data_IF_167445980382
#
_entry.id   IF_167445980382
#
_cell.length_a   1.000
_cell.length_b   1.000
_cell.length_c   1.000
_cell.angle_alpha   90.00
_cell.angle_beta   90.00
_cell.angle_gamma   90.00
#
_symmetry.space_group_name_H-M   'P 1'
#
loop_
_entity.id
_entity.type
_entity.pdbx_description
1 polymer ?
#
# COMPACT_ATOMS: atom_id res chain seq x y z
N UNK A 1 -33.99 -16.76 39.77
CA UNK A 1 -34.66 -15.42 40.59
C UNK A 1 -35.26 -15.01 39.58
N UNK A 2 -36.51 -14.66 40.18
CA UNK A 2 -37.63 -14.03 39.81
C UNK A 2 -38.06 -12.67 40.38
N UNK A 3 -37.86 -11.71 39.32
CA UNK A 3 -37.82 -10.01 39.69
C UNK A 3 -38.70 -9.32 38.98
N UNK A 4 -39.83 -9.21 39.63
CA UNK A 4 -40.89 -8.10 38.75
C UNK A 4 -40.55 -6.58 38.86
N UNK A 5 -40.57 -6.15 37.78
CA UNK A 5 -40.57 -4.58 37.72
C UNK A 5 -41.34 -3.95 36.81
N UNK A 6 -42.92 -3.81 37.58
CA UNK A 6 -44.20 -3.43 37.26
C UNK A 6 -44.30 -4.44 35.97
N UNK A 7 -44.57 -4.57 34.39
CA UNK A 7 -45.25 -5.12 33.56
C UNK A 7 -44.34 -5.84 33.30
N UNK A 8 -42.78 -6.40 33.03
CA UNK A 8 -42.22 -7.10 32.73
C UNK A 8 -41.50 -8.11 33.97
N UNK A 9 -41.88 -9.52 33.66
CA UNK A 9 -41.31 -10.43 34.66
C UNK A 9 -40.06 -10.56 33.81
N UNK A 10 -38.83 -10.33 34.66
CA UNK A 10 -37.59 -10.99 34.84
C UNK A 10 -37.55 -12.20 34.73
N UNK A 11 -37.24 -13.83 34.20
CA UNK A 11 -36.72 -14.66 34.93
C UNK A 11 -34.94 -14.88 34.16
N UNK A 12 -34.36 -14.17 35.61
CA UNK A 12 -32.96 -14.27 35.58
C UNK A 12 -32.28 -15.87 35.56
N UNK A 13 -32.12 -16.34 34.87
CA UNK A 13 -31.55 -17.66 34.83
C UNK A 13 -29.87 -17.10 35.18
N UNK A 14 -29.15 -17.86 35.56
CA UNK A 14 -27.87 -17.76 36.23
C UNK A 14 -27.05 -17.20 34.96
N UNK A 15 -26.71 -18.32 34.49
CA UNK A 15 -26.30 -19.32 33.12
C UNK A 15 -25.87 -18.04 31.55
N UNK A 16 -27.37 -17.59 31.33
CA UNK A 16 -27.99 -16.54 30.09
C UNK A 16 -27.14 -15.07 31.42
N UNK A 17 -27.60 -14.95 32.24
CA UNK A 17 -26.96 -13.25 33.06
C UNK A 17 -25.39 -13.46 32.95
N UNK A 18 -24.78 -14.35 33.41
CA UNK A 18 -23.11 -14.45 33.36
C UNK A 18 -22.93 -14.48 31.97
N UNK A 19 -23.83 -15.17 30.64
CA UNK A 19 -23.38 -15.33 29.43
C UNK A 19 -23.58 -13.88 28.81
N UNK A 20 -24.48 -13.14 28.78
CA UNK A 20 -24.64 -11.55 28.66
C UNK A 20 -23.66 -10.64 29.22
N UNK A 21 -23.18 -10.67 30.44
CA UNK A 21 -22.38 -10.06 31.42
C UNK A 21 -21.05 -10.22 30.64
N UNK A 22 -20.25 -11.56 29.89
CA UNK A 22 -19.58 -11.35 29.96
C UNK A 22 -19.32 -10.83 28.00
N UNK A 23 -20.80 -11.13 27.30
CA UNK A 23 -20.52 -10.86 26.04
C UNK A 23 -20.72 -9.62 25.46
N UNK A 24 -21.84 -8.64 26.49
CA UNK A 24 -21.97 -7.65 26.20
C UNK A 24 -20.92 -6.41 26.16
N UNK A 25 -20.19 -6.01 27.41
CA UNK A 25 -18.68 -5.75 27.13
C UNK A 25 -17.89 -5.78 26.06
N UNK A 26 -17.46 -7.20 25.88
CA UNK A 26 -16.66 -7.57 24.40
C UNK A 26 -17.39 -6.51 23.31
N UNK A 27 -18.80 -7.13 22.82
CA UNK A 27 -19.30 -7.19 22.09
C UNK A 27 -19.35 -4.88 21.95
N UNK A 28 -19.34 -4.38 22.68
CA UNK A 28 -18.95 -2.78 23.02
C UNK A 28 -18.15 -2.41 22.81
N UNK A 29 -16.74 -3.44 23.17
CA UNK A 29 -15.18 -2.73 23.06
C UNK A 29 -14.82 -3.18 21.84
N UNK A 30 -15.56 -3.81 21.26
CA UNK A 30 -14.79 -4.47 20.05
C UNK A 30 -15.41 -3.11 18.33
N UNK A 31 -16.72 -2.31 19.02
CA UNK A 31 -17.33 -1.40 18.40
C UNK A 31 -16.55 -0.37 18.40
N UNK A 32 -16.31 -0.21 19.72
CA UNK A 32 -14.99 0.98 20.22
C UNK A 32 -14.04 0.81 19.39
N UNK A 33 -13.22 -0.36 19.40
CA UNK A 33 -12.10 -0.21 18.81
C UNK A 33 -12.18 -0.23 17.04
N UNK A 34 -13.39 -0.46 16.60
CA UNK A 34 -13.31 -0.24 15.07
C UNK A 34 -13.72 1.06 14.88
N UNK A 35 -14.27 1.82 15.97
CA UNK A 35 -14.44 3.47 15.81
C UNK A 35 -13.19 4.21 15.69
N UNK A 36 -12.06 3.58 16.70
CA UNK A 36 -10.71 4.05 16.64
C UNK A 36 -10.22 3.89 15.89
N UNK A 37 -10.59 3.10 14.52
CA UNK A 37 -9.84 2.41 13.55
C UNK A 37 -10.27 3.24 12.45
N UNK A 38 -11.59 3.53 12.50
CA UNK A 38 -12.07 4.73 11.62
C UNK A 38 -11.39 5.93 11.61
N UNK A 39 -11.24 6.59 12.88
CA UNK A 39 -10.40 7.42 13.29
C UNK A 39 -8.62 7.47 12.67
N UNK A 40 -7.82 6.48 13.35
CA UNK A 40 -6.94 6.38 12.69
C UNK A 40 -6.68 6.27 11.08
N UNK A 41 -7.91 5.67 10.36
CA UNK A 41 -7.57 5.46 8.94
C UNK A 41 -7.75 6.99 8.13
N UNK A 42 -8.62 7.32 8.60
CA UNK A 42 -9.07 8.50 8.26
C UNK A 42 -8.38 10.02 8.20
N UNK A 43 -7.48 10.00 9.22
CA UNK A 43 -6.52 10.87 9.90
C UNK A 43 -5.09 10.23 8.80
N UNK A 44 -4.99 9.32 8.50
CA UNK A 44 -4.34 8.70 7.33
C UNK A 44 -4.11 9.37 6.02
N UNK A 45 -5.47 9.21 5.69
CA UNK A 45 -5.94 9.75 4.44
C UNK A 45 -5.71 11.01 4.42
N UNK A 46 -6.01 11.68 4.99
CA UNK A 46 -5.88 13.19 5.95
C UNK A 46 -4.36 13.83 5.17
N UNK A 47 -3.70 12.99 5.57
CA UNK A 47 -2.54 13.47 5.84
C UNK A 47 -1.80 13.28 4.47
N UNK A 48 -2.17 12.07 4.07
CA UNK A 48 -1.81 11.59 2.28
C UNK A 48 -2.76 12.97 1.43
N UNK A 49 -3.52 13.29 1.34
CA UNK A 49 -3.76 14.01 0.54
C UNK A 49 -3.28 15.37 0.45
N UNK A 50 -3.17 15.96 1.79
CA UNK A 50 -2.52 17.03 2.29
C UNK A 50 -0.94 17.19 1.63
N UNK A 51 -0.03 15.76 1.53
CA UNK A 51 0.77 15.77 1.37
C UNK A 51 0.78 15.79 -0.34
N UNK A 52 0.16 15.08 -0.76
CA UNK A 52 0.18 14.81 -2.80
C UNK A 52 -0.30 15.85 -2.63
N UNK A 53 -0.90 16.96 -2.29
CA UNK A 53 -1.58 18.29 -2.73
C UNK A 53 -0.38 19.72 -2.90
N UNK A 54 1.37 18.76 -2.24
CA UNK A 54 2.14 19.57 -2.73
C UNK A 54 2.74 19.55 -3.83
N UNK A 55 3.68 20.88 -3.99
CA UNK A 55 4.08 20.65 -5.13
C UNK A 55 5.25 19.98 -5.32
N UNK A 56 5.45 19.01 -6.67
CA UNK A 56 6.41 17.97 -6.57
C UNK A 56 8.13 18.72 -6.43
N UNK A 57 9.01 18.28 -5.48
CA UNK A 57 10.40 18.46 -5.05
C UNK A 57 11.07 17.39 -6.46
N UNK A 58 12.24 18.04 -6.38
CA UNK A 58 13.47 17.23 -6.81
C UNK A 58 13.92 15.93 -6.20
N UNK A 59 13.57 15.35 -6.88
CA UNK A 59 14.36 13.42 -6.06
C UNK A 59 15.07 13.57 -5.02
N UNK A 60 16.16 14.62 -5.29
CA UNK A 60 17.42 14.53 -4.48
C UNK A 60 17.46 15.68 -3.54
N UNK A 61 16.78 16.41 -3.38
CA UNK A 61 16.53 17.59 -2.66
C UNK A 61 15.45 16.56 -1.92
N UNK A 62 14.49 15.94 -1.46
CA UNK A 62 14.28 14.88 -0.49
C UNK A 62 14.77 14.08 0.37
N UNK A 63 16.10 13.83 -0.06
CA UNK A 63 16.68 12.95 0.63
C UNK A 63 17.85 13.56 1.86
N UNK A 64 18.02 15.11 1.43
CA UNK A 64 18.80 15.70 2.03
C UNK A 64 18.29 16.56 3.23
N UNK A 65 16.96 16.46 3.57
CA UNK A 65 16.57 17.05 4.65
C UNK A 65 15.17 16.39 5.89
N UNK A 66 14.98 15.23 5.50
CA UNK A 66 14.36 14.29 6.07
C UNK A 66 14.18 12.86 6.28
N UNK A 67 14.18 12.60 7.75
CA UNK A 67 13.83 11.44 8.02
C UNK A 67 13.25 10.67 7.01
N UNK A 68 13.23 9.32 6.93
CA UNK A 68 12.32 8.40 6.34
C UNK A 68 10.96 8.39 6.15
N UNK A 69 10.44 8.61 7.75
CA UNK A 69 8.84 8.89 7.69
C UNK A 69 8.06 9.74 6.89
N UNK A 70 9.11 10.98 7.04
CA UNK A 70 8.48 12.24 6.16
C UNK A 70 9.07 11.96 4.89
N UNK A 71 9.45 10.91 3.99
CA UNK A 71 9.48 10.79 3.13
C UNK A 71 8.23 10.24 2.33
N UNK A 72 8.01 9.27 3.26
CA UNK A 72 6.73 8.41 2.75
C UNK A 72 4.91 9.50 1.77
N UNK A 73 5.22 9.05 0.80
CA UNK A 73 4.23 10.01 -0.04
C UNK A 73 4.25 10.95 -0.57
N UNK A 74 5.84 11.59 -0.71
CA UNK A 74 5.97 12.99 -1.03
C UNK A 74 6.04 12.86 -2.16
N UNK A 75 5.64 13.82 -3.03
CA UNK A 75 5.64 14.36 -4.36
C UNK A 75 6.98 14.83 -4.82
N UNK A 76 7.53 13.75 -5.63
CA UNK A 76 8.79 14.15 -6.38
C UNK A 76 8.63 14.26 -7.64
N UNK A 77 9.75 15.08 -8.49
CA UNK A 77 9.43 15.27 -9.93
C UNK A 77 11.28 14.50 -10.44
N UNK A 78 11.06 13.96 -11.38
CA UNK A 78 12.83 13.78 -11.96
C UNK A 78 12.93 13.61 -13.41
N UNK A 79 13.50 14.03 -13.98
CA UNK A 79 14.20 14.14 -15.67
C UNK A 79 15.17 12.63 -15.92
N UNK A 80 14.59 11.92 -17.29
CA UNK A 80 15.66 11.67 -17.69
C UNK A 80 15.29 10.13 -18.73
N UNK A 81 15.34 9.05 -18.31
CA UNK A 81 14.78 8.02 -19.94
C UNK A 81 14.62 6.66 -18.91
N UNK A 82 13.77 6.26 -20.06
CA UNK A 82 13.65 4.86 -18.93
C UNK A 82 14.87 3.74 -19.82
N UNK A 83 15.41 2.45 -19.35
CA UNK A 83 16.13 1.86 -19.82
C UNK A 83 14.74 0.29 -20.20
N UNK A 84 14.33 0.57 -21.59
CA UNK A 84 13.04 -0.41 -22.09
C UNK A 84 12.89 -1.58 -21.72
N UNK A 85 14.21 -2.42 -21.43
CA UNK A 85 13.93 -4.10 -21.22
C UNK A 85 14.22 -4.41 -20.03
N UNK A 86 14.80 -3.30 -18.64
CA UNK A 86 14.83 -3.28 -17.45
C UNK A 86 13.86 -2.54 -16.89
N UNK A 87 13.17 -4.01 -16.71
CA UNK A 87 11.54 -4.00 -15.54
C UNK A 87 11.48 -4.87 -14.61
N UNK A 88 11.00 -4.82 -13.10
CA UNK A 88 10.34 -5.94 -12.55
C UNK A 88 9.19 -6.23 -12.56
N UNK A 89 8.40 -7.21 -12.58
CA UNK A 89 7.45 -7.44 -12.42
C UNK A 89 6.87 -7.50 -10.63
N UNK A 90 6.44 -6.59 -9.85
CA UNK A 90 5.62 -7.07 -8.93
C UNK A 90 4.79 -8.37 -8.66
N UNK A 91 4.71 -9.21 -8.51
CA UNK A 91 3.83 -10.09 -8.44
C UNK A 91 2.72 -10.65 -7.43
N UNK A 92 1.48 -10.91 -7.93
CA UNK A 92 0.40 -11.31 -6.77
C UNK A 92 -0.35 -9.91 -6.97
N UNK A 93 -0.34 -9.56 -7.76
CA UNK A 93 -0.82 -7.88 -7.79
C UNK A 93 -2.87 -8.28 -7.96
N UNK A 94 -3.31 -7.78 -7.77
CA UNK A 94 -5.17 -7.59 -7.50
C UNK A 94 -5.18 -6.32 -8.06
N UNK A 95 -5.67 -6.13 -9.07
CA UNK A 95 -6.47 -5.38 -9.40
C UNK A 95 -7.96 -5.12 -9.89
N UNK A 96 -9.28 -4.69 -9.15
CA UNK A 96 -10.54 -5.38 -9.82
C UNK A 96 -11.03 -6.74 -10.22
N UNK A 97 -10.12 -7.75 -9.04
CA UNK A 97 -10.40 -8.74 -8.71
C UNK A 97 -9.71 -9.40 -10.02
N UNK A 98 -9.01 -9.06 -10.95
CA UNK A 98 -8.16 -9.48 -12.18
C UNK A 98 -6.62 -9.43 -11.32
N UNK A 99 -6.46 -10.96 -11.38
CA UNK A 99 -4.55 -11.25 -11.40
C UNK A 99 -3.74 -10.46 -12.58
N UNK A 100 -2.48 -9.78 -11.83
CA UNK A 100 -1.35 -9.36 -12.73
C UNK A 100 0.02 -8.74 -11.70
N UNK A 101 -0.01 -7.36 -12.56
CA UNK A 101 1.70 -7.13 -12.36
C UNK A 101 1.68 -6.06 -11.95
N UNK A 102 2.46 -5.54 -11.06
CA UNK A 102 2.75 -4.08 -11.19
C UNK A 102 4.60 -3.66 -11.60
N UNK A 103 4.42 -2.95 -12.86
CA UNK A 103 5.92 -2.89 -13.29
C UNK A 103 6.94 -1.50 -12.70
N UNK A 104 7.70 -2.03 -12.49
CA UNK A 104 9.03 -1.43 -11.78
C UNK A 104 9.95 -1.14 -12.94
N UNK A 105 10.00 0.07 -13.38
CA UNK A 105 10.84 0.05 -14.38
C UNK A 105 12.42 1.26 -14.15
N UNK A 106 13.56 0.38 -14.61
CA UNK A 106 14.71 0.84 -14.03
C UNK A 106 14.94 2.05 -14.88
N UNK A 107 15.20 3.56 -14.55
CA UNK A 107 15.11 4.80 -15.06
C UNK A 107 16.48 5.71 -15.14
N UNK A 108 17.43 6.21 -15.68
CA UNK A 108 18.58 6.51 -15.99
C UNK A 108 18.53 8.20 -15.39
N UNK A 109 18.29 8.63 -14.61
CA UNK A 109 18.58 9.67 -14.41
C UNK A 109 19.10 10.87 -14.69
N UNK A 110 18.89 12.05 -15.03
CA UNK A 110 19.62 13.30 -16.30
C UNK A 110 20.74 13.70 -15.13
N UNK A 111 20.42 14.07 -14.08
CA UNK A 111 21.09 14.49 -12.75
C UNK A 111 22.17 13.40 -12.02
N UNK A 112 22.28 12.18 -12.97
CA UNK A 112 23.16 10.86 -12.33
C UNK A 112 22.44 9.96 -11.85
N UNK A 113 22.87 8.39 -11.87
CA UNK A 113 22.24 7.57 -11.25
C UNK A 113 20.96 6.90 -12.02
N UNK A 114 20.28 6.28 -10.97
CA UNK A 114 19.00 5.44 -11.46
C UNK A 114 18.42 5.45 -10.63
N UNK A 115 16.86 4.88 -10.85
CA UNK A 115 15.68 5.14 -9.70
C UNK A 115 14.75 4.11 -10.48
N UNK A 116 14.62 3.25 -9.47
CA UNK A 116 13.12 2.30 -9.55
C UNK A 116 11.67 3.34 -9.63
N UNK A 117 11.24 3.18 -10.40
CA UNK A 117 10.02 3.62 -11.10
C UNK A 117 8.64 2.66 -11.29
N UNK A 118 7.88 2.25 -10.13
CA UNK A 118 6.60 1.76 -10.39
C UNK A 118 5.25 2.63 -10.92
N UNK A 119 5.52 2.76 -12.60
CA UNK A 119 4.41 2.49 -12.95
C UNK A 119 2.64 2.44 -13.32
N UNK A 120 2.52 1.43 -11.96
CA UNK A 120 1.25 0.85 -11.88
C UNK A 120 1.18 -0.90 -12.55
N UNK A 121 -0.11 -0.80 -12.93
CA UNK A 121 -0.54 -2.25 -12.86
C UNK A 121 -1.13 -2.67 -14.36
N UNK A 122 -0.32 -3.75 -14.63
CA UNK A 122 -0.90 -4.56 -16.04
C UNK A 122 -1.52 -5.91 -15.54
N UNK A 123 -2.71 -6.58 -16.38
CA UNK A 123 -2.95 -7.67 -16.22
C UNK A 123 -1.90 -9.10 -16.87
N UNK A 124 -2.11 -9.92 -16.15
CA UNK A 124 -1.39 -10.80 -16.54
C UNK A 124 -2.19 -12.38 -16.75
N UNK A 125 -1.45 -12.99 -17.47
CA UNK A 125 -1.61 -14.41 -18.02
C UNK A 125 -2.11 -15.14 -16.37
N UNK A 126 -3.32 -15.33 -16.32
CA UNK A 126 -3.84 -16.19 -15.12
C UNK A 126 -3.16 -17.75 -15.55
N UNK A 127 -2.78 -18.38 -16.11
CA UNK A 127 -1.74 -19.74 -16.42
C UNK A 127 -0.40 -19.34 -16.37
N UNK A 128 0.22 -18.10 -16.19
CA UNK A 128 1.60 -17.77 -16.48
C UNK A 128 2.15 -18.10 -17.22
N UNK A 129 1.72 -18.54 -18.42
CA UNK A 129 2.77 -18.60 -19.74
C UNK A 129 2.91 -17.32 -20.56
N UNK A 130 3.02 -16.65 -20.03
CA UNK A 130 3.20 -15.07 -20.70
C UNK A 130 3.58 -14.27 -19.80
N UNK A 131 4.78 -13.12 -19.80
CA UNK A 131 5.12 -12.13 -19.02
C UNK A 131 4.52 -10.71 -19.86
N UNK A 132 4.02 -10.19 -19.30
CA UNK A 132 3.39 -8.83 -19.99
C UNK A 132 4.94 -8.31 -20.56
N UNK A 133 4.82 -7.21 -21.49
CA UNK A 133 5.81 -6.28 -22.22
C UNK A 133 5.10 -4.81 -22.18
N UNK A 134 5.14 -4.06 -21.29
CA UNK A 134 4.78 -2.87 -21.42
C UNK A 134 5.92 -2.25 -22.15
N UNK A 135 5.40 -1.49 -23.23
CA UNK A 135 6.08 -0.22 -23.78
C UNK A 135 6.61 0.47 -23.05
N UNK A 136 8.11 1.79 -23.07
CA UNK A 136 8.01 2.67 -22.40
C UNK A 136 8.20 3.83 -23.04
N UNK A 137 8.30 5.04 -22.87
CA UNK A 137 8.80 6.12 -23.85
C UNK A 137 9.58 5.96 -24.02
N UNK A 138 10.23 6.65 -25.40
CA UNK A 138 10.95 6.44 -25.62
C UNK A 138 12.15 7.77 -25.81
N UNK A 139 13.21 8.39 -25.50
CA UNK A 139 13.71 9.64 -25.29
C UNK A 139 14.02 9.78 -23.78
N UNK A 140 14.15 11.45 -23.48
CA UNK A 140 14.30 12.04 -22.14
C UNK A 140 12.68 12.09 -21.89
N UNK A 141 11.88 12.26 -20.46
CA UNK A 141 11.03 12.84 -20.06
C UNK A 141 10.98 13.14 -18.62
N UNK A 142 9.94 13.84 -18.09
CA UNK A 142 10.13 14.33 -17.08
C UNK A 142 8.77 13.75 -16.77
N UNK A 143 9.22 12.98 -15.05
CA UNK A 143 8.04 12.57 -14.88
C UNK A 143 8.21 12.94 -13.60
N UNK A 144 6.61 12.72 -12.95
CA UNK A 144 5.80 13.22 -11.58
C UNK A 144 5.67 11.93 -10.45
N UNK A 145 5.67 11.68 -9.54
CA UNK A 145 4.90 10.72 -8.88
C UNK A 145 5.54 10.89 -7.45
N UNK A 146 5.24 9.65 -6.49
CA UNK A 146 5.16 10.20 -5.02
C UNK A 146 6.30 9.03 -4.26
N UNK A 147 7.25 9.13 -3.59
CA UNK A 147 7.82 8.45 -3.12
C UNK A 147 7.17 7.32 -1.67
N UNK A 148 7.64 5.99 -2.34
CA UNK A 148 7.01 5.11 -1.80
C UNK A 148 7.93 4.21 -0.47
N UNK A 149 8.11 4.33 0.95
CA UNK A 149 8.69 4.19 2.05
C UNK A 149 7.62 3.18 2.16
N UNK A 150 8.19 1.73 2.13
CA UNK A 150 7.11 1.07 3.06
C UNK A 150 7.06 1.00 4.83
N UNK A 151 5.96 0.90 5.00
CA UNK A 151 5.84 1.08 6.80
C UNK A 151 6.59 0.19 7.47
N UNK A 152 6.70 -1.24 6.75
CA UNK A 152 7.24 -2.59 7.15
C UNK A 152 8.32 -3.32 6.35
N UNK A 153 8.83 -4.23 6.36
CA UNK A 153 9.95 -4.92 5.73
C UNK A 153 8.24 -5.52 5.43
N UNK A 154 9.26 -6.00 3.35
CA UNK A 154 8.06 -6.68 2.82
C UNK A 154 7.99 -8.37 3.74
N UNK A 155 6.75 -8.78 3.09
CA UNK A 155 6.64 -10.55 4.00
C UNK A 155 6.91 -11.13 2.76
N UNK A 156 8.12 -12.00 2.66
CA UNK A 156 8.09 -12.83 1.62
C UNK A 156 8.12 -14.24 1.63
N UNK A 157 7.24 -15.02 1.10
CA UNK A 157 7.38 -16.55 1.21
C UNK A 157 8.37 -17.82 1.22
N UNK A 158 9.47 -16.67 0.50
CA UNK A 158 11.15 -17.51 0.43
C UNK A 158 11.72 -16.70 0.44
N UNK A 159 12.84 -17.12 0.27
CA UNK A 159 13.87 -16.00 -0.72
C UNK A 159 13.95 -15.89 -1.31
N UNK A 160 14.19 -14.29 -1.95
CA UNK A 160 14.28 -13.79 -3.31
C UNK A 160 15.04 -13.16 -3.48
N UNK A 161 16.10 -13.58 -4.33
CA UNK A 161 17.49 -13.46 -5.19
C UNK A 161 17.39 -12.01 -5.62
N UNK A 162 18.74 -10.76 -5.36
CA UNK A 162 18.61 -9.48 -5.55
C UNK A 162 19.24 -9.60 -6.59
N UNK A 163 20.01 -10.60 -7.71
CA UNK A 163 20.33 -10.58 -8.56
C UNK A 163 19.84 -9.69 -9.68
N UNK A 164 20.33 -9.02 -11.03
CA UNK A 164 20.02 -8.32 -11.51
C UNK A 164 20.47 -8.54 -13.11
N UNK A 165 21.10 -9.60 -13.26
CA UNK A 165 21.40 -10.50 -14.70
C UNK A 165 20.17 -10.36 -15.74
N UNK A 166 19.37 -10.98 -15.07
CA UNK A 166 17.92 -11.54 -16.09
C UNK A 166 16.86 -10.42 -16.25
N UNK A 167 16.51 -9.42 -17.05
CA UNK A 167 15.21 -8.80 -17.07
C UNK A 167 14.67 -9.12 -18.33
N UNK A 168 13.34 -8.64 -18.08
CA UNK A 168 12.85 -8.48 -17.29
C UNK A 168 12.35 -9.61 -16.17
N UNK A 169 12.01 -9.18 -14.83
CA UNK A 169 12.19 -10.66 -14.19
C UNK A 169 10.99 -10.40 -12.74
N UNK A 170 10.06 -11.25 -12.62
CA UNK A 170 9.65 -10.80 -11.23
C UNK A 170 9.61 -11.58 -9.97
N UNK A 171 9.41 -10.78 -9.15
CA UNK A 171 9.78 -10.46 -7.75
C UNK A 171 8.67 -10.27 -7.11
N UNK A 172 8.63 -10.95 -5.69
CA UNK A 172 7.57 -10.99 -5.05
C UNK A 172 7.26 -9.63 -4.24
N UNK A 173 8.16 -8.58 -4.00
CA UNK A 173 8.32 -7.52 -3.33
C UNK A 173 9.87 -6.68 -3.56
N UNK A 174 9.77 -5.66 -3.64
CA UNK A 174 10.85 -4.48 -3.69
C UNK A 174 11.53 -4.47 -2.07
N UNK A 175 12.75 -5.36 -2.18
CA UNK A 175 13.41 -5.40 -1.29
C UNK A 175 14.81 -4.11 -1.52
N UNK A 176 14.44 -2.72 -1.57
CA UNK A 176 15.20 -1.72 -2.26
C UNK A 176 16.73 -1.53 -1.73
N UNK A 177 16.91 -1.73 -0.43
CA UNK A 177 18.58 -2.25 0.05
C UNK A 177 19.24 -2.99 -0.83
N UNK A 178 19.14 -4.15 -0.54
CA UNK A 178 19.90 -5.38 -0.94
C UNK A 178 19.79 -5.38 -2.76
N UNK A 179 18.48 -4.68 -3.23
CA UNK A 179 18.55 -4.69 -4.65
C UNK A 179 19.18 -3.57 -5.42
N UNK A 180 19.16 -2.23 -4.52
CA UNK A 180 19.78 -1.55 -4.87
C UNK A 180 21.00 -1.03 -5.02
N UNK A 181 21.63 -1.69 -4.26
CA UNK A 181 23.34 -2.20 -4.06
C UNK A 181 23.51 -3.28 -5.08
N UNK A 182 23.07 -3.93 -5.67
CA UNK A 182 23.36 -5.02 -6.62
C UNK A 182 23.24 -4.68 -7.85
N UNK A 183 22.06 -3.64 -8.08
CA UNK A 183 22.21 -2.46 -9.55
C UNK A 183 22.96 -1.35 -9.51
N UNK A 184 23.68 -1.06 -8.08
CA UNK A 184 24.49 0.07 -8.07
C UNK A 184 26.02 -0.45 -8.67
N UNK A 185 26.00 -1.94 -7.93
CA UNK A 185 26.91 -2.59 -8.22
C UNK A 185 27.61 -3.23 -9.91
N UNK A 186 25.79 -3.58 -10.14
CA UNK A 186 26.15 -3.71 -11.72
C UNK A 186 25.92 -2.71 -12.82
N UNK A 187 25.26 -1.66 -12.28
CA UNK A 187 25.36 -0.45 -13.21
C UNK A 187 26.50 0.75 -13.26
N UNK A 188 27.36 0.50 -12.30
CA UNK A 188 28.45 1.38 -11.80
C UNK A 188 28.14 2.78 -11.77
N UNK A 189 26.57 3.36 -11.17
CA UNK A 189 26.17 4.44 -10.39
C UNK A 189 25.64 4.28 -9.60
N UNK A 190 24.95 5.21 -8.80
CA UNK A 190 24.19 5.23 -7.50
C UNK A 190 22.42 5.02 -8.00
N UNK A 191 21.85 4.40 -7.19
CA UNK A 191 20.49 4.27 -6.95
C UNK A 191 19.42 4.62 -6.31
N UNK A 192 18.76 5.21 -6.67
CA UNK A 192 18.21 6.08 -5.62
C UNK A 192 17.20 5.22 -4.40
N UNK A 193 17.51 5.36 -3.17
CA UNK A 193 16.88 4.59 -2.42
C UNK A 193 15.76 3.96 -1.83
N UNK A 194 14.85 4.71 -2.49
CA UNK A 194 13.53 4.01 -2.34
C UNK A 194 13.01 4.12 -4.09
N UNK A 195 11.57 3.38 -4.03
CA UNK A 195 11.12 3.57 -4.98
C UNK A 195 9.80 4.48 -5.72
N UNK A 196 9.82 4.80 -6.71
CA UNK A 196 8.51 5.82 -7.01
C UNK A 196 7.53 5.59 -7.82
N UNK A 197 6.44 5.88 -7.16
CA UNK A 197 5.46 5.29 -7.64
C UNK A 197 4.56 6.73 -8.73
N UNK A 198 4.83 6.61 -10.08
CA UNK A 198 4.07 7.53 -10.71
C UNK A 198 2.42 8.08 -10.72
N UNK A 199 2.61 9.14 -10.67
CA UNK A 199 1.00 9.86 -10.85
C UNK A 199 0.53 9.43 -12.32
N UNK A 200 -0.77 9.07 -12.49
CA UNK A 200 -1.84 8.53 -13.34
C UNK A 200 -1.63 9.37 -14.73
N UNK A 201 -1.17 10.74 -14.89
CA UNK A 201 -0.80 11.26 -16.12
C UNK A 201 0.62 11.24 -16.37
N UNK A 202 1.35 10.76 -15.63
CA UNK A 202 2.99 10.68 -16.26
C UNK A 202 3.52 10.16 -17.36
N UNK A 203 4.43 10.29 -17.81
CA UNK A 203 4.87 9.82 -19.14
C UNK A 203 5.38 7.84 -18.60
N UNK A 204 4.32 7.33 -19.62
CA UNK A 204 4.44 5.79 -18.90
C UNK A 204 4.10 5.20 -17.54
N UNK A 205 3.09 5.91 -17.24
CA UNK A 205 2.27 5.46 -16.44
C UNK A 205 0.96 4.42 -17.01
N UNK A 206 0.68 3.55 -15.92
CA UNK A 206 0.16 2.32 -16.75
C UNK A 206 -1.31 2.52 -15.67
N UNK A 207 -1.90 1.24 -15.11
CA UNK A 207 -3.21 1.33 -14.47
C UNK A 207 -2.35 1.93 -12.72
N UNK A 208 -3.06 2.99 -12.61
CA UNK A 208 -2.54 3.79 -11.35
C UNK A 208 -3.11 3.78 -10.59
N UNK A 209 -3.14 2.51 -9.37
CA UNK A 209 -4.10 3.07 -8.25
C UNK A 209 -3.12 2.92 -7.27
N UNK A 210 -2.98 3.54 -6.27
CA UNK A 210 -2.09 3.70 -5.08
C UNK A 210 -3.25 3.42 -3.65
N UNK A 211 -3.22 2.68 -3.81
CA UNK A 211 -4.28 2.14 -2.17
C UNK A 211 -3.79 2.93 -1.00
N UNK A 212 -3.64 3.91 -0.35
CA UNK A 212 -3.40 4.05 1.00
C UNK A 212 -3.45 3.66 2.19
N UNK A 213 -4.45 2.65 2.31
CA UNK A 213 -5.52 2.42 3.54
C UNK A 213 -5.94 0.65 2.87
N UNK A 214 -5.37 -0.65 3.93
CA UNK A 214 -5.97 -1.64 3.41
C UNK A 214 -7.64 -1.87 3.58
N UNK A 215 -7.89 -0.71 4.51
CA UNK A 215 -9.41 -1.02 4.56
C UNK A 215 -10.00 0.28 4.65
N UNK A 216 -11.04 0.78 4.24
CA UNK A 216 -11.43 1.97 4.19
C UNK A 216 -12.33 2.54 5.52
N UNK A 217 -11.98 3.84 5.72
CA UNK A 217 -12.85 4.05 7.12
C UNK A 217 -14.26 3.60 6.79
N UNK A 218 -14.71 3.67 6.13
CA UNK A 218 -16.43 3.48 5.99
C UNK A 218 -16.70 2.08 6.20
N UNK A 219 -15.77 1.10 6.09
CA UNK A 219 -15.53 -0.67 6.50
C UNK A 219 -15.47 -0.51 8.08
N UNK A 220 -14.53 0.07 8.48
CA UNK A 220 -14.68 -0.12 10.19
C UNK A 220 -15.92 0.34 10.78
N UNK A 221 -16.12 1.39 10.31
CA UNK A 221 -17.54 2.13 11.01
C UNK A 221 -18.80 1.24 10.67
N UNK A 222 -18.47 0.66 9.59
CA UNK A 222 -19.73 -0.78 9.05
C UNK A 222 -19.85 -2.06 9.84
N UNK A 223 -18.38 -2.06 10.34
CA UNK A 223 -18.32 -3.03 11.13
C UNK A 223 -18.79 -2.72 12.85
N UNK A 224 -18.18 -1.27 13.42
CA UNK A 224 -18.82 -0.92 14.64
C UNK A 224 -20.71 -1.45 14.61
N UNK A 225 -21.20 -0.49 13.90
CA UNK A 225 -22.83 -0.66 13.54
C UNK A 225 -22.86 -1.68 13.67
N UNK A 226 -22.40 -2.97 13.42
CA UNK A 226 -22.40 -4.66 13.30
C UNK A 226 -22.25 -4.91 14.67
N UNK A 227 -21.29 -4.75 15.33
CA UNK A 227 -20.90 -5.35 17.05
C UNK A 227 -22.16 -4.07 17.58
N UNK A 228 -22.24 -2.84 17.15
CA UNK A 228 -23.02 -2.61 18.75
C UNK A 228 -25.21 -2.77 18.51
N UNK A 229 -24.98 -3.21 17.22
CA UNK A 229 -26.49 -3.85 17.19
C UNK A 229 -26.57 -5.34 17.63
N UNK A 230 -25.64 -6.12 17.39
CA UNK A 230 -25.33 -7.09 18.18
C UNK A 230 -25.52 -6.84 19.94
N UNK A 231 -24.83 -6.26 20.25
CA UNK A 231 -24.97 -5.81 21.84
C UNK A 231 -26.43 -5.40 22.21
N UNK A 232 -26.83 -4.76 21.40
CA UNK A 232 -28.59 -4.17 21.49
C UNK A 232 -29.20 -5.79 21.53
N UNK A 233 -29.03 -6.23 20.64
CA UNK A 233 -29.89 -7.48 20.32
C UNK A 233 -30.03 -8.50 21.77
N UNK A 234 -29.01 -8.28 22.21
CA UNK A 234 -28.10 -9.50 23.25
C UNK A 234 -28.66 -9.18 24.42
N UNK A 235 -29.62 -7.66 24.76
CA UNK A 235 -30.70 -6.95 25.77
C UNK A 235 -31.54 -7.05 25.37
N UNK A 236 -32.36 -7.60 23.69
CA UNK A 236 -33.70 -7.69 23.63
C UNK A 236 -34.36 -8.82 24.49
#
# INVERSE_FOLDING_TARGET
>A
MRASLGVLELDLEWRTTLFVALLLPLLVGLGCWQLDREVEKRELLTRFEARRAADPVPVDSALATRAPAALAYLPVRLRGRYLADRYLLLDNRVQAGRFGYEIVSLFAREDGGYALVNRGWVPGDPARRSLPEPAAPAGVVELTGQLYVPPDPPYLLGEQSSAVNDWPRVVQALEMAPLGEALAEALGAPVFPWSIRLDAGAPGALAVDWPVVNVSPAKHRGYAVQWFSLAAALLA
#
